data_IF_186266806682
#
_entry.id   IF_186266806682
#
_cell.length_a   1.000
_cell.length_b   1.000
_cell.length_c   1.000
_cell.angle_alpha   90.00
_cell.angle_beta   90.00
_cell.angle_gamma   90.00
#
_symmetry.space_group_name_H-M   'P 1'
#
loop_
_entity.id
_entity.type
_entity.pdbx_description
1 polymer ?
#
# COMPACT_ATOMS: atom_id res chain seq x y z
N UNK A 1 -2.22 -50.00 17.55
CA UNK A 1 -3.42 -49.74 16.81
C UNK A 1 -3.21 -48.06 16.50
N UNK A 2 -2.24 -47.74 15.89
CA UNK A 2 -1.70 -46.45 15.76
C UNK A 2 -0.63 -46.22 14.52
N UNK A 3 -1.55 -45.80 13.50
CA UNK A 3 -0.99 -45.17 11.90
C UNK A 3 -2.14 -45.06 11.07
N UNK A 4 -3.07 -44.10 11.16
CA UNK A 4 -3.34 -43.46 9.74
C UNK A 4 -4.41 -42.07 9.66
N UNK A 5 -2.98 -40.97 10.12
CA UNK A 5 -3.72 -39.62 10.34
C UNK A 5 -2.91 -38.99 9.20
N UNK A 6 -1.43 -39.13 8.81
CA UNK A 6 -0.31 -38.48 7.91
C UNK A 6 -0.55 -39.02 6.60
N UNK A 7 -1.50 -39.07 5.88
CA UNK A 7 -1.36 -39.52 4.19
C UNK A 7 -2.43 -38.28 3.42
N UNK A 8 -2.89 -37.11 4.18
CA UNK A 8 -3.46 -36.33 3.36
C UNK A 8 -2.99 -35.03 2.92
N UNK A 9 -1.63 -34.74 3.29
CA UNK A 9 -1.10 -33.01 3.05
C UNK A 9 -0.01 -33.27 2.17
N UNK A 10 0.74 -34.47 2.30
CA UNK A 10 2.10 -34.30 1.51
C UNK A 10 1.28 -34.60 -0.14
N UNK A 11 0.88 -35.19 -1.09
CA UNK A 11 0.23 -35.67 -2.12
C UNK A 11 -0.14 -34.02 -2.81
N UNK A 12 -0.76 -33.76 -2.44
CA UNK A 12 -1.24 -32.41 -3.04
C UNK A 12 -0.31 -31.45 -3.43
N UNK A 13 0.96 -31.23 -2.79
CA UNK A 13 1.85 -30.15 -3.40
C UNK A 13 3.36 -30.71 -3.74
N UNK A 14 2.83 -32.52 -4.68
CA UNK A 14 3.61 -32.43 -5.92
C UNK A 14 3.41 -32.01 -7.34
N UNK A 15 2.69 -31.30 -6.85
CA UNK A 15 2.62 -30.93 -8.85
C UNK A 15 2.35 -29.20 -9.17
N UNK A 16 2.19 -28.34 -7.88
CA UNK A 16 2.22 -27.06 -7.81
C UNK A 16 3.49 -26.67 -8.77
N UNK A 17 3.43 -25.78 -9.48
CA UNK A 17 4.44 -24.70 -10.26
C UNK A 17 5.64 -24.38 -9.24
N UNK A 18 6.80 -24.09 -8.95
CA UNK A 18 7.21 -23.00 -8.41
C UNK A 18 7.14 -21.85 -7.97
N UNK A 19 6.21 -21.23 -8.80
CA UNK A 19 5.44 -20.01 -9.04
C UNK A 19 3.74 -19.68 -8.41
N UNK A 20 3.48 -20.75 -8.17
CA UNK A 20 2.02 -21.09 -7.67
C UNK A 20 2.28 -21.69 -5.73
N UNK A 21 3.55 -22.03 -5.94
CA UNK A 21 3.31 -22.21 -4.29
C UNK A 21 4.16 -20.81 -3.99
N UNK A 22 4.73 -20.01 -4.60
CA UNK A 22 5.00 -18.48 -4.07
C UNK A 22 4.07 -17.84 -4.06
N UNK A 23 3.07 -17.62 -4.63
CA UNK A 23 2.22 -17.15 -4.73
C UNK A 23 0.50 -17.05 -3.39
N UNK A 24 0.94 -18.77 -3.12
CA UNK A 24 0.07 -19.12 -1.94
C UNK A 24 0.67 -18.47 -1.08
N UNK A 25 2.14 -18.66 -0.54
CA UNK A 25 2.93 -17.78 0.86
C UNK A 25 2.40 -16.84 0.62
N UNK A 26 2.41 -15.94 -0.94
CA UNK A 26 2.47 -14.57 -0.52
C UNK A 26 0.85 -14.36 0.00
N UNK A 27 -0.46 -15.08 -0.55
CA UNK A 27 -1.60 -15.16 -0.11
C UNK A 27 -2.25 -15.68 1.50
N UNK A 28 -1.34 -16.45 1.85
CA UNK A 28 -1.19 -16.81 2.91
C UNK A 28 -1.09 -15.44 4.11
N UNK A 29 0.17 -15.19 3.86
CA UNK A 29 0.92 -13.73 4.07
C UNK A 29 1.30 -13.98 5.98
N UNK A 30 2.38 -15.70 5.82
CA UNK A 30 2.19 -15.67 7.37
C UNK A 30 3.63 -15.02 7.87
N UNK A 31 3.65 -14.64 8.96
CA UNK A 31 4.92 -13.95 9.10
C UNK A 31 6.31 -14.41 9.11
N UNK A 32 6.02 -15.47 9.58
CA UNK A 32 7.24 -16.54 9.88
C UNK A 32 7.84 -16.98 8.19
N UNK A 33 7.05 -17.28 7.61
CA UNK A 33 7.09 -17.97 6.33
C UNK A 33 7.72 -16.74 5.09
N UNK A 34 7.15 -15.62 5.26
CA UNK A 34 7.52 -14.14 4.95
C UNK A 34 9.12 -13.88 5.30
N UNK A 35 9.31 -13.91 6.71
CA UNK A 35 10.33 -14.17 7.23
C UNK A 35 11.74 -14.23 6.65
N UNK A 36 11.52 -16.00 6.83
CA UNK A 36 12.39 -16.84 5.92
C UNK A 36 12.49 -16.71 5.20
N UNK A 37 11.40 -16.34 3.68
CA UNK A 37 11.94 -16.19 2.06
C UNK A 37 12.53 -15.06 2.29
N UNK A 38 12.29 -14.15 2.90
CA UNK A 38 13.14 -12.45 2.83
C UNK A 38 14.72 -12.77 3.31
N UNK A 39 15.23 -13.66 4.18
CA UNK A 39 16.42 -14.15 4.70
C UNK A 39 16.84 -14.90 3.77
N UNK A 40 16.72 -15.26 2.71
CA UNK A 40 16.88 -16.33 1.43
C UNK A 40 17.47 -14.96 0.40
N UNK A 41 18.70 -16.13 -0.26
CA UNK A 41 18.93 -14.94 -1.30
C UNK A 41 17.82 -14.57 -2.24
N UNK A 42 17.78 -13.38 -2.32
CA UNK A 42 16.63 -12.72 -3.65
C UNK A 42 17.26 -13.23 -4.92
N UNK A 43 16.54 -14.47 -5.38
CA UNK A 43 16.65 -14.74 -7.13
C UNK A 43 16.05 -13.96 -7.83
N UNK A 44 16.27 -13.46 -9.25
CA UNK A 44 15.75 -13.21 -10.45
C UNK A 44 14.05 -14.07 -10.50
N UNK A 45 14.44 -15.26 -10.10
CA UNK A 45 12.68 -15.72 -10.53
C UNK A 45 11.71 -14.86 -9.37
N UNK A 46 11.93 -15.20 -8.20
CA UNK A 46 11.21 -14.49 -6.91
C UNK A 46 11.06 -13.03 -6.84
N UNK A 47 12.01 -12.08 -7.77
CA UNK A 47 11.66 -10.82 -8.15
C UNK A 47 10.73 -10.39 -9.34
N UNK A 48 10.55 -11.55 -10.55
CA UNK A 48 9.76 -11.54 -11.44
C UNK A 48 8.59 -11.96 -11.11
N UNK A 49 8.13 -13.17 -9.92
CA UNK A 49 6.90 -13.66 -9.47
C UNK A 49 6.41 -12.02 -8.80
N UNK A 50 7.21 -11.51 -7.64
CA UNK A 50 6.94 -9.90 -7.50
C UNK A 50 6.17 -9.02 -8.30
N UNK A 51 6.99 -9.22 -9.91
CA UNK A 51 7.01 -7.84 -10.30
C UNK A 51 5.66 -7.84 -11.24
N UNK A 52 5.48 -9.41 -11.64
CA UNK A 52 4.44 -9.85 -12.66
C UNK A 52 3.34 -9.89 -12.43
N UNK A 53 3.20 -10.26 -10.95
CA UNK A 53 1.93 -10.51 -10.07
C UNK A 53 0.93 -8.76 -9.36
N UNK A 54 2.35 -8.12 -9.41
CA UNK A 54 1.43 -6.58 -9.22
C UNK A 54 1.05 -6.26 -10.39
N UNK A 55 2.22 -6.27 -11.62
CA UNK A 55 1.68 -5.58 -12.89
C UNK A 55 0.00 -6.42 -13.32
N UNK A 56 0.10 -7.96 -13.27
CA UNK A 56 -0.87 -8.40 -13.97
C UNK A 56 -2.24 -7.82 -12.95
N UNK A 57 -2.15 -7.95 -11.40
CA UNK A 57 -3.31 -7.81 -10.59
C UNK A 57 -3.52 -6.49 -10.54
N UNK A 58 -2.32 -5.33 -10.95
CA UNK A 58 -2.85 -3.91 -10.75
C UNK A 58 -3.76 -3.47 -12.41
N UNK A 59 -2.87 -4.23 -13.17
CA UNK A 59 -3.40 -3.81 -14.95
C UNK A 59 -5.07 -4.21 -14.89
N UNK A 60 -4.85 -5.79 -14.39
CA UNK A 60 -6.28 -6.23 -14.61
C UNK A 60 -7.40 -5.47 -13.97
N UNK A 61 -7.47 -4.74 -12.98
CA UNK A 61 -7.98 -4.20 -12.10
C UNK A 61 -8.15 -2.40 -12.50
N UNK A 62 -7.36 -2.26 -12.71
CA UNK A 62 -7.05 -0.50 -13.27
C UNK A 62 -7.82 -0.51 -14.90
N UNK A 63 -7.66 -1.82 -15.43
CA UNK A 63 -8.66 -1.70 -16.80
C UNK A 63 -10.18 -1.82 -16.45
N UNK A 64 -10.65 -2.22 -15.51
CA UNK A 64 -12.36 -2.06 -14.83
C UNK A 64 -12.54 -0.82 -14.41
N UNK A 65 -11.73 -0.21 -13.66
CA UNK A 65 -11.80 0.91 -13.26
C UNK A 65 -11.81 1.98 -14.40
N UNK A 66 -11.26 2.04 -15.44
CA UNK A 66 -11.22 2.79 -16.48
C UNK A 66 -12.26 2.57 -17.70
N UNK A 67 -12.24 1.30 -17.67
CA UNK A 67 -13.73 0.50 -18.71
C UNK A 67 -15.01 1.61 -18.49
N UNK A 68 -15.67 1.94 -18.01
CA UNK A 68 -16.90 2.64 -17.84
C UNK A 68 -16.40 3.76 -18.49
N UNK A 69 -15.99 4.76 -18.50
CA UNK A 69 -15.35 6.23 -19.05
C UNK A 69 -15.20 5.56 -20.76
N UNK A 70 -14.43 4.20 -21.20
CA UNK A 70 -14.04 4.06 -22.38
C UNK A 70 -13.49 2.80 -22.51
N UNK A 71 -13.01 1.61 -23.17
CA UNK A 71 -12.12 1.20 -23.05
C UNK A 71 -10.80 1.17 -23.33
N UNK A 72 -10.66 2.45 -24.52
CA UNK A 72 -9.17 3.41 -24.13
C UNK A 72 -9.01 3.78 -22.65
N UNK A 73 -9.56 4.22 -21.71
CA UNK A 73 -9.71 4.55 -20.41
C UNK A 73 -9.08 3.85 -19.66
N UNK A 74 -9.60 1.92 -20.11
CA UNK A 74 -9.38 1.33 -19.49
C UNK A 74 -8.02 0.75 -19.43
N UNK A 75 -6.93 0.47 -21.03
CA UNK A 75 -6.35 0.43 -21.31
C UNK A 75 -4.95 1.48 -20.48
N UNK A 76 -4.95 3.08 -20.62
CA UNK A 76 -4.51 3.65 -20.04
C UNK A 76 -4.37 3.74 -18.16
N UNK A 77 -5.06 3.48 -17.74
CA UNK A 77 -5.38 3.43 -16.25
C UNK A 77 -4.94 1.60 -16.03
N UNK A 78 -4.89 0.43 -17.02
CA UNK A 78 -4.56 -0.83 -16.79
C UNK A 78 -2.92 -0.34 -16.72
N UNK A 79 -2.64 0.22 -17.40
CA UNK A 79 -0.80 0.92 -17.61
C UNK A 79 -0.49 1.81 -16.10
N UNK A 80 -1.29 2.49 -16.20
CA UNK A 80 -0.98 3.40 -14.61
C UNK A 80 -0.83 3.24 -13.10
N UNK A 81 -1.81 1.87 -13.19
CA UNK A 81 -1.53 1.57 -11.61
C UNK A 81 -1.12 0.81 -11.10
N UNK A 82 0.22 -0.10 -12.32
CA UNK A 82 1.44 -0.12 -11.98
C UNK A 82 2.29 0.07 -11.74
N UNK A 83 2.37 1.68 -13.24
CA UNK A 83 3.30 2.57 -12.58
C UNK A 83 3.34 3.30 -11.75
N UNK A 84 2.04 3.65 -10.96
CA UNK A 84 1.97 4.32 -9.82
C UNK A 84 2.54 4.08 -8.55
N UNK A 85 2.61 2.46 -8.63
CA UNK A 85 2.85 1.52 -7.28
C UNK A 85 4.65 1.29 -7.57
N UNK A 86 5.43 1.25 -8.76
CA UNK A 86 6.93 1.27 -9.32
C UNK A 86 7.22 2.57 -9.08
N UNK A 87 6.73 3.58 -9.27
CA UNK A 87 7.04 5.34 -9.16
C UNK A 87 7.29 5.45 -7.45
N UNK A 88 5.92 4.99 -7.09
CA UNK A 88 6.47 5.47 -5.45
C UNK A 88 7.17 4.21 -4.48
N UNK A 89 7.49 3.34 -5.19
CA UNK A 89 8.34 2.38 -4.25
C UNK A 89 9.90 2.78 -4.66
N UNK A 90 10.05 3.14 -6.17
CA UNK A 90 11.46 4.07 -6.39
C UNK A 90 12.07 4.91 -5.71
N UNK A 91 10.80 6.26 -5.64
CA UNK A 91 10.51 7.80 -5.40
C UNK A 91 11.23 7.25 -3.63
N UNK A 92 10.60 6.63 -2.86
CA UNK A 92 10.24 6.22 -1.23
C UNK A 92 10.96 5.19 -1.26
N UNK A 93 11.25 3.90 -1.65
CA UNK A 93 11.91 3.46 -1.40
C UNK A 93 13.20 3.19 -0.63
N UNK A 94 14.04 4.42 -1.08
CA UNK A 94 15.45 4.81 -0.42
C UNK A 94 15.09 5.38 0.70
N UNK A 95 13.82 5.81 0.71
CA UNK A 95 13.64 6.71 2.55
C UNK A 95 13.24 5.76 3.75
N UNK A 96 12.47 5.13 2.79
CA UNK A 96 11.69 3.60 3.52
C UNK A 96 13.26 2.94 3.69
N UNK A 97 14.23 2.70 3.31
CA UNK A 97 15.52 1.57 4.12
C UNK A 97 15.71 2.20 4.77
N UNK A 98 16.35 3.58 4.50
CA UNK A 98 17.26 5.12 6.06
C UNK A 98 15.90 4.62 6.93
N UNK A 99 14.84 4.42 6.87
CA UNK A 99 13.83 4.85 8.13
C UNK A 99 13.53 3.28 8.71
N UNK A 100 13.80 2.31 7.98
CA UNK A 100 13.82 0.84 8.47
C UNK A 100 14.66 0.58 8.95
N UNK A 101 16.44 1.58 9.10
CA UNK A 101 17.46 0.75 9.57
C UNK A 101 17.49 1.85 10.54
N UNK A 102 16.76 3.19 10.62
CA UNK A 102 16.58 4.00 11.91
C UNK A 102 15.68 3.64 12.78
N UNK A 103 14.74 3.26 12.84
CA UNK A 103 13.85 2.57 13.49
C UNK A 103 14.00 1.00 14.30
N UNK A 104 14.67 0.53 13.77
CA UNK A 104 14.93 -1.00 14.20
C UNK A 104 14.52 -2.08 13.61
N UNK A 105 14.40 -1.60 12.48
CA UNK A 105 13.37 -3.19 11.99
C UNK A 105 14.28 -4.21 11.85
N UNK A 106 15.67 -4.18 11.72
CA UNK A 106 16.68 -5.53 11.62
C UNK A 106 16.42 -5.48 9.84
N UNK A 107 16.09 -5.06 9.45
CA UNK A 107 15.97 -5.49 7.67
C UNK A 107 17.20 -4.34 7.14
N UNK A 108 17.82 -5.22 6.54
CA UNK A 108 19.04 -4.43 5.00
C UNK A 108 17.86 -3.90 4.13
N UNK A 109 18.54 -2.86 3.24
CA UNK A 109 17.85 -2.04 2.52
C UNK A 109 17.13 -2.89 1.24
N UNK A 110 18.13 -3.98 1.05
CA UNK A 110 17.37 -4.95 -0.41
C UNK A 110 16.09 -5.35 0.42
N UNK A 111 16.41 -5.57 1.74
CA UNK A 111 15.06 -6.59 2.09
C UNK A 111 14.21 -5.54 2.51
N UNK A 112 14.07 -4.63 2.71
CA UNK A 112 13.21 -3.47 2.70
C UNK A 112 12.38 -3.37 1.56
N UNK A 113 13.10 -2.94 0.38
CA UNK A 113 12.50 -3.14 -0.98
C UNK A 113 11.55 -3.81 -1.34
N UNK A 114 12.05 -5.61 -0.99
CA UNK A 114 11.59 -6.74 -1.37
C UNK A 114 10.18 -6.66 -0.64
N UNK A 115 10.45 -6.06 0.77
CA UNK A 115 9.53 -6.47 1.49
C UNK A 115 8.26 -5.37 1.41
N UNK A 116 8.66 -4.36 0.96
CA UNK A 116 7.91 -3.50 0.12
C UNK A 116 7.14 -4.03 -1.11
N UNK A 117 7.84 -4.86 -2.03
CA UNK A 117 7.37 -5.10 -3.10
C UNK A 117 6.49 -6.47 -2.48
N UNK A 118 6.53 -7.24 -1.75
CA UNK A 118 5.78 -8.38 -1.16
C UNK A 118 4.39 -7.96 -0.74
N UNK A 119 4.26 -6.67 0.05
CA UNK A 119 3.23 -5.78 0.49
C UNK A 119 2.32 -5.35 -0.42
N UNK A 120 3.07 -4.76 -2.02
CA UNK A 120 2.18 -4.39 -3.04
C UNK A 120 1.92 -5.81 -4.02
N UNK A 121 2.44 -6.71 -3.94
CA UNK A 121 1.99 -8.04 -4.52
C UNK A 121 0.93 -8.51 -3.90
N UNK A 122 0.70 -8.31 -2.54
CA UNK A 122 -0.27 -9.20 -1.72
C UNK A 122 -1.72 -8.01 -1.99
N UNK A 123 -1.66 -6.60 -2.02
CA UNK A 123 -2.07 -5.49 -2.59
C UNK A 123 -3.04 -5.51 -4.02
N UNK A 124 -1.95 -6.07 -4.72
CA UNK A 124 -2.13 -6.63 -6.26
C UNK A 124 -3.11 -7.69 -6.52
N UNK A 125 -2.74 -8.83 -5.81
CA UNK A 125 -3.38 -10.28 -5.62
C UNK A 125 -5.27 -9.70 -5.19
N UNK A 126 -5.20 -8.78 -4.22
CA UNK A 126 -6.19 -8.72 -3.79
C UNK A 126 -7.50 -8.02 -4.61
N UNK A 127 -6.83 -6.56 -5.03
CA UNK A 127 -7.45 -5.90 -6.09
C UNK A 127 -7.70 -6.67 -7.28
N UNK A 128 -6.49 -7.41 -7.91
CA UNK A 128 -6.75 -8.55 -8.58
C UNK A 128 -7.64 -9.13 -9.09
N UNK A 129 -8.40 -9.56 -7.67
CA UNK A 129 -9.37 -10.84 -7.66
C UNK A 129 -10.23 -10.14 -7.53
N UNK A 130 -10.82 -8.46 -7.37
CA UNK A 130 -11.74 -7.91 -7.26
C UNK A 130 -12.28 -7.79 -8.98
N UNK A 131 -10.89 -7.22 -9.69
CA UNK A 131 -10.92 -7.12 -11.05
C UNK A 131 -12.34 -7.48 -11.94
N UNK A 132 -12.86 -9.34 -12.06
CA UNK A 132 -14.17 -9.34 -12.69
C UNK A 132 -15.24 -9.16 -12.00
N UNK A 133 -15.26 -8.85 -10.72
CA UNK A 133 -16.71 -8.35 -10.28
C UNK A 133 -16.71 -6.60 -10.63
N UNK A 134 -15.96 -5.96 -10.91
CA UNK A 134 -15.54 -4.45 -11.21
C UNK A 134 -15.81 -4.22 -12.80
N UNK A 135 -15.79 -5.36 -13.58
CA UNK A 135 -15.47 -5.23 -15.06
C UNK A 135 -17.11 -5.58 -15.20
N UNK A 136 -17.64 -6.82 -14.26
CA UNK A 136 -19.39 -7.07 -14.28
C UNK A 136 -20.15 -5.52 -13.43
N UNK A 137 -20.15 -5.02 -13.20
CA UNK A 137 -21.05 -4.04 -12.63
C UNK A 137 -20.64 -2.80 -13.53
N UNK A 138 -19.47 -2.69 -14.00
CA UNK A 138 -19.14 -1.89 -15.30
C UNK A 138 -20.65 -1.99 -16.24
N UNK A 139 -20.41 -3.44 -16.91
CA UNK A 139 -21.11 -3.77 -17.99
C UNK A 139 -22.73 -4.21 -17.59
N UNK A 140 -23.09 -3.80 -16.75
CA UNK A 140 -24.66 -3.51 -16.18
C UNK A 140 -24.58 -2.04 -15.33
N UNK A 141 -23.94 -1.46 -15.67
CA UNK A 141 -23.80 0.28 -15.76
C UNK A 141 -24.71 1.30 -16.54
N UNK A 142 -25.32 2.01 -16.13
CA UNK A 142 -26.05 3.34 -17.49
C UNK A 142 -24.62 3.66 -17.87
N UNK A 143 -24.64 4.28 -19.63
CA UNK A 143 -23.52 5.10 -20.14
C UNK A 143 -23.31 6.07 -19.55
N UNK A 144 -21.97 6.73 -19.88
CA UNK A 144 -21.64 7.81 -19.33
C UNK A 144 -22.59 8.74 -20.48
N UNK A 145 -22.74 9.82 -19.58
CA UNK A 145 -23.82 11.07 -19.99
C UNK A 145 -25.38 10.73 -19.79
N UNK A 146 -25.81 9.73 -19.56
CA UNK A 146 -27.20 9.30 -19.67
C UNK A 146 -27.92 9.21 -18.20
N UNK A 147 -29.31 9.71 -17.89
CA UNK A 147 -30.07 9.81 -16.87
C UNK A 147 -29.39 8.67 -15.81
N UNK A 148 -29.18 9.17 -14.50
CA UNK A 148 -28.65 7.85 -13.72
C UNK A 148 -26.94 7.79 -13.60
N UNK A 149 -26.35 8.19 -14.73
CA UNK A 149 -24.89 7.88 -15.05
C UNK A 149 -24.52 8.94 -13.59
N UNK A 150 -24.57 10.16 -13.13
CA UNK A 150 -23.94 10.57 -12.25
C UNK A 150 -23.93 9.93 -10.90
N UNK A 151 -25.16 9.65 -10.44
CA UNK A 151 -25.63 8.60 -9.18
C UNK A 151 -24.38 7.93 -9.21
N UNK A 152 -24.57 6.74 -10.48
CA UNK A 152 -23.62 5.84 -10.71
C UNK A 152 -22.44 5.69 -10.13
N UNK A 153 -21.65 7.14 -11.07
CA UNK A 153 -20.63 7.14 -10.86
C UNK A 153 -19.95 7.85 -9.41
N UNK A 154 -20.50 8.25 -8.67
CA UNK A 154 -20.20 8.25 -7.41
C UNK A 154 -20.26 7.56 -5.96
N UNK A 155 -21.20 6.77 -6.79
CA UNK A 155 -21.44 4.96 -6.21
C UNK A 155 -19.93 4.12 -6.30
N UNK A 156 -19.60 4.26 -7.43
CA UNK A 156 -18.70 3.51 -8.46
C UNK A 156 -17.22 3.74 -7.58
N UNK A 157 -17.70 5.46 -7.82
CA UNK A 157 -16.06 6.21 -7.37
C UNK A 157 -15.84 5.38 -5.20
N UNK A 158 -17.11 5.41 -4.71
CA UNK A 158 -16.82 5.30 -3.45
C UNK A 158 -16.10 3.87 -3.20
N UNK A 159 -16.99 3.00 -4.08
CA UNK A 159 -16.69 1.70 -4.03
C UNK A 159 -15.30 1.24 -4.23
N UNK A 160 -15.03 1.29 -5.48
CA UNK A 160 -13.52 1.08 -5.70
C UNK A 160 -12.35 1.70 -4.78
N UNK A 161 -13.18 2.58 -4.41
CA UNK A 161 -12.16 3.64 -3.41
C UNK A 161 -12.22 2.78 -1.95
N UNK A 162 -12.90 2.26 -1.52
CA UNK A 162 -13.20 1.05 -0.03
C UNK A 162 -12.54 -0.33 -0.87
N UNK A 163 -12.63 -0.39 -1.70
CA UNK A 163 -11.55 -1.84 -2.43
C UNK A 163 -10.19 -1.38 -2.61
N UNK A 164 -9.97 -0.34 -2.77
CA UNK A 164 -8.36 0.08 -2.70
C UNK A 164 -7.66 0.32 -1.13
N UNK A 165 -8.55 0.80 -0.61
CA UNK A 165 -8.36 1.16 0.95
C UNK A 165 -8.69 -0.07 1.93
N UNK A 166 -9.07 -1.16 1.61
CA UNK A 166 -9.10 -2.67 1.73
C UNK A 166 -8.03 -3.37 1.85
N UNK A 167 -7.72 -2.76 0.17
CA UNK A 167 -6.77 -4.38 0.10
C UNK A 167 -5.28 -3.32 0.87
N UNK A 168 -5.34 -2.22 0.85
CA UNK A 168 -4.07 -1.20 1.17
C UNK A 168 -3.95 -1.69 2.46
N UNK A 169 -4.97 -1.96 3.88
CA UNK A 169 -5.11 -2.39 5.26
C UNK A 169 -4.50 -3.92 5.29
N UNK A 170 -5.05 -4.85 4.79
CA UNK A 170 -4.80 -6.08 4.60
C UNK A 170 -3.17 -6.31 4.29
N UNK A 171 -2.70 -5.57 3.12
CA UNK A 171 -1.70 -5.64 2.53
C UNK A 171 -0.57 -5.28 3.51
N UNK A 172 -0.91 -3.80 4.19
CA UNK A 172 -0.22 -3.51 5.28
C UNK A 172 0.04 -3.64 6.39
N UNK A 173 -1.05 -4.58 7.03
CA UNK A 173 -1.02 -5.61 7.79
C UNK A 173 -0.54 -6.94 7.87
N UNK A 174 -0.21 -7.48 6.69
CA UNK A 174 0.35 -8.48 6.51
C UNK A 174 2.07 -8.21 6.56
N UNK A 175 2.20 -7.22 5.74
CA UNK A 175 3.89 -6.21 6.07
C UNK A 175 4.25 -6.22 7.75
N UNK A 176 2.74 -5.89 8.86
CA UNK A 176 3.63 -4.89 9.70
C UNK A 176 3.80 -6.53 10.35
N UNK A 177 3.23 -7.63 10.48
CA UNK A 177 3.51 -8.66 10.90
C UNK A 177 4.86 -9.35 10.47
N UNK A 178 5.45 -8.88 9.24
CA UNK A 178 6.66 -8.92 8.62
C UNK A 178 7.94 -8.66 8.94
N UNK A 179 7.31 -7.03 9.06
CA UNK A 179 8.32 -6.31 10.37
C UNK A 179 8.51 -6.94 11.26
N UNK A 180 7.82 -7.09 12.13
CA UNK A 180 7.70 -7.53 13.48
C UNK A 180 8.46 -9.01 13.81
N UNK A 181 8.50 -9.83 13.19
CA UNK A 181 9.77 -11.25 12.47
C UNK A 181 10.45 -10.90 12.64
N UNK A 182 11.04 -9.86 11.97
CA UNK A 182 12.18 -9.63 11.37
C UNK A 182 13.14 -8.94 12.53
N UNK A 183 12.10 -7.69 13.38
CA UNK A 183 12.68 -7.11 14.22
C UNK A 183 12.94 -7.34 15.59
N UNK A 184 11.83 -8.69 15.90
CA UNK A 184 11.79 -8.99 17.46
C UNK A 184 10.94 -8.13 18.59
N UNK A 185 10.71 -6.87 18.07
CA UNK A 185 10.13 -5.97 18.66
C UNK A 185 8.85 -5.22 17.93
N UNK A 186 7.79 -5.88 18.38
CA UNK A 186 6.40 -5.33 18.09
C UNK A 186 6.42 -3.79 17.99
N UNK A 187 6.81 -2.68 18.58
CA UNK A 187 7.17 -1.20 18.99
C UNK A 187 8.08 -0.60 17.34
N UNK A 188 9.03 -1.43 17.59
CA UNK A 188 9.67 -1.13 16.47
C UNK A 188 9.14 -1.82 15.15
N UNK A 189 8.20 -2.26 15.06
CA UNK A 189 7.73 -3.01 13.94
C UNK A 189 6.77 -1.78 13.63
N UNK A 190 5.74 -1.29 14.45
CA UNK A 190 4.70 -0.07 14.41
C UNK A 190 5.41 1.09 14.02
N UNK A 191 6.42 1.23 14.46
CA UNK A 191 7.24 2.97 13.85
C UNK A 191 7.48 2.86 12.83
N UNK A 192 8.10 1.81 12.41
CA UNK A 192 8.71 1.28 11.41
C UNK A 192 7.86 1.28 10.06
N UNK A 193 5.99 0.34 10.09
CA UNK A 193 5.29 0.46 9.63
C UNK A 193 4.94 2.01 9.28
N UNK A 194 4.07 2.52 10.10
CA UNK A 194 3.70 3.96 10.33
C UNK A 194 4.89 4.74 9.71
N UNK A 195 6.09 5.18 9.51
CA UNK A 195 6.89 5.98 8.91
C UNK A 195 6.73 5.73 7.38
N UNK A 196 6.58 4.41 7.07
CA UNK A 196 6.74 3.89 5.46
C UNK A 196 5.26 3.96 5.15
N UNK A 197 4.47 3.94 5.80
CA UNK A 197 3.17 4.18 5.44
C UNK A 197 2.82 6.04 5.01
N UNK A 198 3.52 6.73 5.88
CA UNK A 198 3.65 8.26 5.87
C UNK A 198 4.05 8.40 4.53
N UNK A 199 5.27 8.17 3.98
CA UNK A 199 6.12 8.36 3.06
C UNK A 199 5.96 8.08 2.20
N UNK A 200 4.99 6.65 1.91
CA UNK A 200 4.18 6.20 0.80
C UNK A 200 2.91 6.28 0.28
N UNK A 201 2.32 7.22 1.61
CA UNK A 201 0.98 8.19 1.29
C UNK A 201 1.15 9.68 0.70
N UNK A 202 2.38 10.09 1.35
CA UNK A 202 2.67 11.66 0.98
C UNK A 202 3.10 11.07 -0.95
N UNK A 203 4.08 10.50 -1.00
CA UNK A 203 4.51 10.28 -2.27
C UNK A 203 3.23 9.80 -3.20
N UNK A 204 2.74 8.93 -2.79
CA UNK A 204 1.71 8.35 -4.01
C UNK A 204 0.52 9.31 -4.25
N UNK A 205 0.02 10.09 -2.99
CA UNK A 205 -0.89 11.32 -3.23
C UNK A 205 -0.61 12.03 -4.17
N UNK A 206 0.82 12.56 -4.42
CA UNK A 206 1.04 13.13 -5.63
C UNK A 206 1.61 12.84 -6.37
N UNK A 207 2.29 11.34 -6.89
CA UNK A 207 2.10 10.85 -7.70
C UNK A 207 0.89 10.31 -8.74
N UNK A 208 -0.34 10.13 -7.81
CA UNK A 208 -1.53 9.57 -8.25
C UNK A 208 -2.51 11.10 -8.93
N UNK A 209 -1.94 12.33 -8.26
CA UNK A 209 -2.24 13.36 -8.57
C UNK A 209 -1.97 13.94 -9.90
N UNK A 210 -0.30 13.57 -10.50
CA UNK A 210 0.59 14.05 -11.65
C UNK A 210 -0.44 12.76 -12.88
N UNK A 211 -0.95 11.64 -12.38
CA UNK A 211 -1.43 10.90 -12.98
C UNK A 211 -2.77 10.20 -13.73
N UNK A 212 -3.67 11.50 -12.83
CA UNK A 212 -4.78 11.37 -13.05
C UNK A 212 -4.95 11.85 -14.45
N UNK A 213 -6.41 11.22 -15.52
CA UNK A 213 -7.36 10.75 -14.96
C UNK A 213 -7.29 9.14 -14.86
N UNK A 214 -7.69 8.53 -13.40
CA UNK A 214 -7.94 7.41 -13.61
C UNK A 214 -9.47 7.05 -13.35
N UNK A 215 -10.15 7.05 -12.51
CA UNK A 215 -11.87 6.83 -13.01
C UNK A 215 -12.05 7.30 -14.49
N UNK A 216 -12.09 8.10 -14.33
CA UNK A 216 -12.16 9.17 -15.85
C UNK A 216 -13.49 10.12 -15.34
N UNK A 217 -14.01 11.29 -16.07
CA UNK A 217 -14.69 12.19 -15.22
C UNK A 217 -15.63 11.93 -16.96
N UNK A 218 -16.97 11.63 -17.12
CA UNK A 218 -17.85 11.53 -18.63
C UNK A 218 -17.79 12.27 -19.08
N UNK A 219 -17.40 13.92 -18.32
CA UNK A 219 -17.68 15.28 -19.46
C UNK A 219 -16.09 15.84 -19.76
N UNK A 220 -14.91 15.43 -19.18
CA UNK A 220 -13.85 15.33 -19.79
C UNK A 220 -13.54 14.44 -20.67
N UNK A 221 -11.94 14.59 -21.56
CA UNK A 221 -11.85 13.83 -22.83
C UNK A 221 -11.42 12.69 -22.08
N UNK A 222 -11.33 11.46 -22.91
CA UNK A 222 -10.03 10.12 -22.23
C UNK A 222 -8.71 10.96 -23.01
N UNK A 223 -7.87 10.87 -22.06
CA UNK A 223 -6.57 10.88 -21.86
C UNK A 223 -5.65 10.56 -21.17
N UNK A 224 -4.26 10.07 -21.58
CA UNK A 224 -3.28 9.44 -20.31
C UNK A 224 -2.87 10.24 -19.95
N UNK A 225 -3.06 11.59 -19.96
CA UNK A 225 -2.03 12.61 -18.72
C UNK A 225 -3.02 13.94 -19.36
N UNK A 226 -3.74 14.95 -18.17
CA UNK A 226 -3.99 16.25 -18.38
C UNK A 226 -3.36 17.07 -18.90
N UNK A 227 -3.58 18.24 -19.61
CA UNK A 227 -2.90 19.42 -20.17
C UNK A 227 -2.04 19.80 -18.81
N UNK A 228 -0.63 20.31 -18.96
CA UNK A 228 0.04 20.25 -17.98
C UNK A 228 -0.20 19.80 -16.65
N UNK A 229 0.62 18.28 -16.44
CA UNK A 229 0.22 17.73 -15.50
C UNK A 229 0.87 17.82 -14.07
N UNK A 230 1.94 18.95 -14.15
CA UNK A 230 2.87 18.94 -13.34
C UNK A 230 1.95 20.49 -12.82
N UNK A 231 0.96 21.25 -13.08
CA UNK A 231 0.18 22.30 -12.70
C UNK A 231 -0.20 21.91 -11.21
N UNK A 232 -0.02 22.67 -10.50
CA UNK A 232 -0.76 22.27 -9.06
C UNK A 232 -0.27 21.30 -8.01
N UNK A 233 -0.60 21.15 -6.95
CA UNK A 233 -0.68 19.96 -5.93
C UNK A 233 -1.70 18.93 -5.30
N UNK A 234 -1.38 17.87 -5.10
CA UNK A 234 -2.35 17.26 -3.98
C UNK A 234 -2.79 18.00 -3.28
N UNK A 235 -1.94 18.61 -1.86
CA UNK A 235 -2.24 18.81 -0.88
C UNK A 235 -2.56 20.26 -1.38
N UNK A 236 -2.72 21.28 -2.21
CA UNK A 236 -3.44 22.31 -2.32
C UNK A 236 -4.73 22.04 -2.72
N UNK A 237 -4.92 21.02 -3.74
CA UNK A 237 -6.68 20.58 -4.23
C UNK A 237 -7.02 20.21 -2.50
N UNK A 238 -6.94 19.63 -1.90
CA UNK A 238 -7.37 18.96 -0.92
C UNK A 238 -7.66 20.33 0.22
N UNK A 239 -6.54 21.01 0.21
CA UNK A 239 -6.66 22.27 1.20
C UNK A 239 -7.81 23.21 0.37
N UNK A 240 -8.12 22.98 -1.03
CA UNK A 240 -9.17 24.14 -1.45
C UNK A 240 -10.86 23.18 -1.16
N UNK A 241 -10.56 21.82 -1.30
CA UNK A 241 -12.11 21.17 -1.10
C UNK A 241 -12.12 21.21 0.02
N UNK A 242 -10.91 21.34 1.68
CA UNK A 242 -11.56 21.65 2.53
C UNK A 242 -12.16 22.77 3.31
N UNK A 243 -11.42 23.71 2.94
CA UNK A 243 -11.86 25.44 3.09
C UNK A 243 -13.29 25.78 2.28
N UNK A 244 -13.51 24.92 1.05
CA UNK A 244 -14.91 25.31 0.56
C UNK A 244 -15.84 24.26 1.41
N UNK A 245 -15.48 23.12 1.63
CA UNK A 245 -16.43 22.64 2.99
C UNK A 245 -17.03 22.99 4.00
N UNK A 246 -15.84 23.59 4.64
CA UNK A 246 -15.87 24.19 6.34
C UNK A 246 -16.33 26.16 6.24
N UNK A 247 -16.07 26.82 4.78
CA UNK A 247 -16.25 28.04 4.54
C UNK A 247 -15.01 28.75 4.16
N UNK A 248 -15.05 29.28 3.48
CA UNK A 248 -13.92 30.41 3.01
C UNK A 248 -12.89 30.97 3.94
N UNK A 249 -13.47 31.37 5.16
CA UNK A 249 -12.73 32.22 6.07
C UNK A 249 -12.69 30.95 7.71
N UNK A 250 -12.87 30.48 7.55
CA UNK A 250 -12.81 29.51 8.63
C UNK A 250 -11.48 29.21 8.86
N UNK A 251 -10.36 29.59 9.93
CA UNK A 251 -9.53 29.11 10.74
C UNK A 251 -9.09 27.85 11.00
N UNK A 252 -10.50 26.87 11.09
CA UNK A 252 -10.97 25.59 11.68
C UNK A 252 -9.63 24.28 11.22
N UNK A 253 -9.50 24.96 9.57
CA UNK A 253 -8.55 23.54 9.22
C UNK A 253 -7.19 23.76 9.51
N UNK A 254 -6.44 24.91 9.68
CA UNK A 254 -5.55 25.87 10.17
C UNK A 254 -4.90 25.18 11.43
N UNK A 255 -6.38 25.16 12.31
CA UNK A 255 -6.19 25.24 13.83
C UNK A 255 -6.09 23.34 14.25
N UNK A 256 -6.71 22.88 13.37
CA UNK A 256 -6.49 21.48 13.81
C UNK A 256 -5.13 20.85 13.07
N UNK A 257 -4.84 21.52 12.16
CA UNK A 257 -3.61 21.16 11.96
C UNK A 257 -2.57 21.42 12.39
N UNK A 258 -2.34 22.60 12.74
CA UNK A 258 -1.34 22.91 14.21
C UNK A 258 -1.86 21.80 15.28
N UNK A 259 -2.68 21.42 15.92
CA UNK A 259 -2.85 20.82 17.22
C UNK A 259 -2.34 19.48 16.95
N UNK A 260 -2.48 18.93 15.74
CA UNK A 260 -1.58 17.61 14.96
C UNK A 260 -0.24 17.63 15.01
N UNK A 261 0.27 18.75 14.86
CA UNK A 261 2.04 18.95 14.51
C UNK A 261 2.57 18.94 15.93
N UNK A 262 1.56 19.82 16.77
CA UNK A 262 1.70 20.43 17.94
C UNK A 262 1.83 18.33 18.83
N UNK A 263 1.03 17.71 18.77
CA UNK A 263 0.48 16.45 19.48
C UNK A 263 1.74 15.64 19.02
N UNK A 264 2.04 15.69 17.47
CA UNK A 264 3.09 14.50 17.19
C UNK A 264 4.22 15.21 17.66
N UNK A 265 5.11 16.39 17.41
CA UNK A 265 6.13 16.71 18.42
C UNK A 265 6.26 16.59 19.84
N UNK A 266 4.82 16.96 21.01
CA UNK A 266 4.88 16.17 21.63
C UNK A 266 5.13 15.22 22.25
N UNK A 267 4.31 14.20 21.54
CA UNK A 267 4.87 12.37 21.60
C UNK A 267 6.31 12.43 21.32
N UNK A 268 6.69 12.70 19.89
CA UNK A 268 8.15 12.68 19.91
C UNK A 268 9.29 12.95 21.14
N UNK A 269 8.88 14.00 21.79
CA UNK A 269 9.34 14.67 23.13
C UNK A 269 9.63 14.10 23.72
N UNK A 270 8.44 13.44 24.20
CA UNK A 270 8.15 12.23 25.48
C UNK A 270 9.05 10.92 25.14
N UNK A 271 8.97 10.38 23.71
CA UNK A 271 9.53 9.15 23.95
C UNK A 271 11.03 9.41 23.29
N UNK A 272 11.43 10.57 23.01
CA UNK A 272 12.89 10.63 23.82
C UNK A 272 13.38 10.75 24.83
N UNK A 273 12.32 11.32 25.81
CA UNK A 273 12.32 11.40 27.15
C UNK A 273 12.60 10.69 27.92
N UNK A 274 11.80 9.50 27.76
CA UNK A 274 11.61 8.13 28.20
C UNK A 274 13.23 7.16 27.91
N UNK A 275 13.34 7.31 26.21
CA UNK A 275 14.26 6.59 25.80
C UNK A 275 15.55 7.45 26.63
N UNK A 276 16.16 8.65 27.07
CA UNK A 276 16.97 8.96 28.14
C UNK A 276 17.03 8.37 29.21
N UNK A 277 15.96 8.79 29.94
CA UNK A 277 15.52 8.07 31.39
C UNK A 277 15.95 6.59 31.71
N UNK A 278 15.71 5.95 30.26
CA UNK A 278 16.08 4.00 30.75
C UNK A 278 17.80 4.02 30.38
N UNK A 279 18.63 4.81 29.95
CA UNK A 279 20.25 4.44 29.50
C UNK A 279 20.41 5.32 31.23
N UNK A 280 19.86 6.65 32.05
CA UNK A 280 20.50 6.96 33.16
C UNK A 280 20.03 6.19 34.39
N UNK A 281 19.41 4.96 34.63
CA UNK A 281 19.22 3.90 35.58
C UNK A 281 19.97 2.59 34.92
N UNK A 282 20.83 2.23 34.74
CA UNK A 282 21.66 0.92 34.39
C UNK A 282 21.82 0.70 36.03
N UNK A 283 21.46 -0.47 36.65
CA UNK A 283 21.99 -0.38 38.08
C UNK A 283 23.77 -0.58 38.38
N UNK A 284 24.18 -0.09 39.11
CA UNK A 284 25.48 -0.59 39.35
C UNK A 284 25.88 -1.62 39.96
N UNK A 285 26.10 -3.08 39.30
CA UNK A 285 26.91 -3.96 39.95
C UNK A 285 26.98 -3.81 41.44
N UNK A 286 26.68 -4.89 42.10
CA UNK A 286 27.34 -4.92 43.77
C UNK A 286 28.95 -5.37 43.76
N UNK A 287 29.45 -4.99 44.50
CA UNK A 287 31.04 -5.57 44.38
C UNK A 287 30.93 -7.25 44.77
N UNK A 288 31.76 -7.54 43.79
CA UNK A 288 31.79 -8.97 43.97
C UNK A 288 32.94 -9.14 45.57
N UNK A 289 31.89 -10.63 45.88
CA UNK A 289 32.33 -10.75 47.24
C UNK A 289 33.92 -10.53 48.01
#
# INVERSE_FOLDING_TARGET
MNDKVNGFDERVMSHDSPHLARLRLLARGEPEALAGWLRQTLTRETLLTLIVTIIAGCALYGFGLGLWRAPLQGVFVAVKMPLLIFLTLLVNGLINGMLGLLLGSGMSFRQTVVACLMSFAIFSLIVGSFSPLIILWVLDSPPPGQPGGAEWYRIFLLGNTAIIAFAGIVANHKLLGLIQAFSGDAAAGWRTLVAWLAGNLFVGAQLSYILRPFFGNPELPVQFLRPNPLEGNFYEAVWGMLRASIGPDSQVPVTILTIMLIATAMAAISNHMAKQAGKAFKPIHPPPP
#
